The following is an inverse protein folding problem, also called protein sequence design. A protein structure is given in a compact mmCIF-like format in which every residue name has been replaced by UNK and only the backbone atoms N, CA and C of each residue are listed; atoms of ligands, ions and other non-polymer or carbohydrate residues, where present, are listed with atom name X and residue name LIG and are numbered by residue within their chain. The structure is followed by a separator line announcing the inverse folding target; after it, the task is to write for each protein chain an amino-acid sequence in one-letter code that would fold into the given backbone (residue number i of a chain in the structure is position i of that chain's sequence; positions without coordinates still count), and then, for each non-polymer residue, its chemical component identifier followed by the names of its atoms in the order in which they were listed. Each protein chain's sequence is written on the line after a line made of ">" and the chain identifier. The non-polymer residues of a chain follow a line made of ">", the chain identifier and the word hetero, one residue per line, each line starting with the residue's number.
data_IF_393677499202
#
_entry.id   IF_393677499202
#
_cell.length_a   1.000
_cell.length_b   1.000
_cell.length_c   1.000
_cell.angle_alpha   90.00
_cell.angle_beta   90.00
_cell.angle_gamma   90.00
#
_symmetry.space_group_name_H-M   'P 1'
#
loop_
_entity.id
_entity.type
_entity.pdbx_description
1 polymer ?
#
# COMPACT_ATOMS: atom_id res chain seq x y z
N UNK A 1 -6.11 -9.58 -22.40
CA UNK A 1 -4.92 -9.09 -23.01
C UNK A 1 -3.17 -10.13 -22.34
N UNK A 2 -3.54 -10.59 -23.55
CA UNK A 2 -2.00 -11.70 -22.85
C UNK A 2 -1.21 -10.45 -23.18
N UNK A 3 0.26 -9.99 -22.38
CA UNK A 3 0.86 -9.24 -22.58
C UNK A 3 2.05 -10.15 -22.59
N UNK A 4 2.22 -10.37 -23.66
CA UNK A 4 3.82 -11.61 -23.61
C UNK A 4 4.92 -10.17 -23.58
N UNK A 5 5.25 -9.72 -22.24
CA UNK A 5 5.94 -8.50 -21.86
C UNK A 5 7.47 -9.34 -21.91
N UNK A 6 8.57 -9.05 -22.42
CA UNK A 6 9.95 -9.33 -22.06
C UNK A 6 10.13 -9.62 -20.69
N UNK A 7 11.03 -10.03 -19.96
CA UNK A 7 11.77 -10.05 -18.60
C UNK A 7 12.21 -8.50 -18.05
N UNK A 8 12.35 -7.83 -19.39
CA UNK A 8 13.27 -5.86 -19.39
C UNK A 8 11.85 -5.44 -19.19
N UNK A 9 11.07 -5.61 -19.85
CA UNK A 9 9.51 -4.47 -20.05
C UNK A 9 8.68 -4.84 -18.35
N UNK A 10 8.75 -6.34 -17.76
CA UNK A 10 8.29 -6.63 -16.88
C UNK A 10 9.05 -6.04 -15.50
N UNK A 11 10.29 -6.05 -15.51
CA UNK A 11 11.03 -5.51 -14.38
C UNK A 11 11.04 -3.57 -14.46
N UNK A 12 10.60 -2.75 -15.57
CA UNK A 12 10.55 -1.62 -15.84
C UNK A 12 8.90 -1.88 -15.17
N UNK A 13 8.13 -2.49 -15.34
CA UNK A 13 6.84 -2.15 -14.90
C UNK A 13 6.80 -2.65 -13.18
N UNK A 14 7.43 -2.75 -13.16
CA UNK A 14 8.06 -3.53 -11.65
C UNK A 14 7.90 -2.19 -10.99
N UNK A 15 9.44 -2.10 -11.44
CA UNK A 15 10.13 -0.47 -10.85
C UNK A 15 9.26 0.65 -10.80
N UNK A 16 8.53 0.68 -11.92
CA UNK A 16 7.04 2.20 -12.26
C UNK A 16 6.24 1.84 -10.73
N UNK A 17 5.42 0.78 -10.57
CA UNK A 17 4.60 -0.06 -9.53
C UNK A 17 5.28 0.26 -8.17
N UNK A 18 6.38 0.07 -8.09
CA UNK A 18 6.93 0.64 -6.70
C UNK A 18 7.25 1.80 -6.30
N UNK A 19 7.78 2.31 -7.56
CA UNK A 19 7.73 4.27 -7.56
C UNK A 19 6.31 4.72 -7.26
N UNK A 20 5.67 4.20 -7.99
CA UNK A 20 4.32 4.93 -8.01
C UNK A 20 3.51 4.68 -6.20
N UNK A 21 4.08 3.62 -6.09
CA UNK A 21 3.34 2.85 -4.54
C UNK A 21 3.81 4.16 -3.27
N UNK A 22 5.37 4.23 -3.40
CA UNK A 22 6.18 4.53 -3.02
C UNK A 22 5.67 6.48 -2.72
N UNK A 23 5.83 7.30 -3.58
CA UNK A 23 5.48 7.98 -4.24
C UNK A 23 3.89 8.49 -3.52
N UNK A 24 3.14 7.78 -3.80
CA UNK A 24 1.16 7.71 -3.57
C UNK A 24 1.49 7.56 -1.63
N UNK A 25 2.34 6.76 -1.25
CA UNK A 25 2.07 6.68 0.09
C UNK A 25 2.58 7.89 0.90
N UNK A 26 3.85 8.46 0.22
CA UNK A 26 4.73 9.65 1.21
C UNK A 26 3.80 10.92 0.94
N UNK A 27 2.53 11.01 -0.05
CA UNK A 27 1.66 12.10 -0.52
C UNK A 27 0.47 12.04 0.64
N UNK A 28 -0.02 10.94 0.73
CA UNK A 28 -1.16 10.49 1.67
C UNK A 28 -0.37 10.75 3.20
N UNK A 29 0.49 10.33 3.86
CA UNK A 29 0.43 9.93 4.99
C UNK A 29 1.31 11.48 5.36
N UNK A 30 1.34 12.44 6.89
CA UNK A 30 1.58 13.20 7.36
C UNK A 30 3.28 13.11 7.71
N UNK A 31 3.69 14.03 8.47
CA UNK A 31 5.16 14.27 8.83
C UNK A 31 5.18 15.24 10.16
N UNK A 32 6.19 15.15 10.65
CA UNK A 32 6.75 15.70 12.00
C UNK A 32 7.55 17.10 11.70
N UNK A 33 6.88 18.10 12.05
CA UNK A 33 7.68 19.79 11.58
C UNK A 33 8.38 20.53 13.19
N UNK A 34 9.43 20.10 13.12
CA UNK A 34 10.18 20.51 13.99
C UNK A 34 10.06 22.53 14.25
N UNK A 35 9.27 22.58 15.42
CA UNK A 35 8.81 24.07 15.26
C UNK A 35 9.88 24.53 16.72
N UNK A 36 10.35 26.07 16.73
CA UNK A 36 11.00 26.70 17.93
C UNK A 36 10.24 27.48 18.56
N UNK A 37 8.86 27.31 19.43
CA UNK A 37 8.34 27.87 19.85
C UNK A 37 8.52 27.41 21.65
N UNK A 38 8.40 28.15 22.56
CA UNK A 38 7.94 28.34 24.07
C UNK A 38 7.28 27.19 24.37
N UNK A 39 6.27 26.84 23.61
CA UNK A 39 5.41 26.17 24.16
C UNK A 39 4.94 24.67 23.39
N UNK A 40 5.97 24.60 22.55
CA UNK A 40 5.65 23.43 20.83
C UNK A 40 7.07 23.20 20.47
N UNK A 41 7.22 22.09 20.29
CA UNK A 41 8.55 21.72 20.06
C UNK A 41 8.12 20.89 19.15
N UNK A 42 7.10 19.81 18.28
CA UNK A 42 7.03 19.23 17.43
C UNK A 42 5.09 19.78 16.69
N UNK A 43 5.38 19.73 15.55
CA UNK A 43 3.64 19.67 15.07
C UNK A 43 3.76 18.70 14.15
N UNK A 44 2.20 17.93 14.13
CA UNK A 44 1.89 16.58 12.99
C UNK A 44 1.39 17.69 12.35
N UNK A 45 1.18 17.33 11.10
CA UNK A 45 0.75 17.53 9.80
C UNK A 45 0.47 16.45 9.14
N UNK A 46 -0.66 16.51 8.58
CA UNK A 46 -1.63 15.37 7.95
C UNK A 46 -2.06 13.95 9.18
N UNK A 47 -1.86 12.86 8.33
CA UNK A 47 -2.39 11.24 8.72
C UNK A 47 -1.32 10.92 9.55
N UNK A 48 -1.23 10.68 10.64
CA UNK A 48 -0.54 9.73 11.12
C UNK A 48 -0.69 8.17 10.66
N UNK A 49 -0.01 7.45 9.84
CA UNK A 49 0.08 5.85 9.50
C UNK A 49 0.88 4.81 9.90
N UNK A 50 1.63 5.65 11.16
CA UNK A 50 2.53 4.69 12.10
C UNK A 50 2.31 3.26 12.74
N UNK A 51 0.94 3.65 12.88
CA UNK A 51 -0.03 2.15 13.49
C UNK A 51 -0.97 1.31 12.42
N UNK A 52 -0.09 1.65 11.73
CA UNK A 52 -1.05 0.61 10.32
C UNK A 52 -0.33 -0.62 10.15
N UNK A 53 -0.99 -1.46 10.65
CA UNK A 53 -0.04 -2.90 10.54
C UNK A 53 -0.58 -3.96 9.02
N UNK A 54 -1.45 -3.32 8.54
CA UNK A 54 -2.09 -3.95 7.65
C UNK A 54 -1.80 -3.37 5.86
N UNK A 55 -1.48 -3.79 5.03
CA UNK A 55 -0.95 -2.83 3.68
C UNK A 55 -1.63 -3.96 2.57
N UNK A 56 -2.70 -3.69 2.08
CA UNK A 56 -3.64 -4.59 0.97
C UNK A 56 -3.43 -4.19 -0.83
N UNK A 57 -2.43 -4.71 -1.47
CA UNK A 57 -2.39 -4.48 -2.85
C UNK A 57 -3.53 -4.90 -3.31
N UNK A 58 -4.24 -4.08 -4.78
CA UNK A 58 -4.64 -4.76 -5.59
C UNK A 58 -4.90 -3.81 -6.93
N UNK A 59 -4.92 -4.04 -8.10
CA UNK A 59 -4.65 -3.38 -9.52
C UNK A 59 -3.94 -4.69 -10.19
N UNK A 60 -4.31 -4.94 -11.50
CA UNK A 60 -3.12 -5.72 -12.49
C UNK A 60 -2.07 -5.11 -12.36
N UNK A 61 -1.28 -4.33 -12.55
CA UNK A 61 0.28 -4.71 -12.48
C UNK A 61 0.92 -5.33 -10.87
N UNK A 62 -0.22 -4.98 -10.03
CA UNK A 62 0.32 -5.61 -8.76
C UNK A 62 0.05 -7.17 -9.10
N UNK A 63 -1.04 -7.86 -9.22
CA UNK A 63 -1.37 -9.00 -9.38
C UNK A 63 -0.52 -9.72 -10.74
N UNK A 64 -0.37 -9.13 -11.59
CA UNK A 64 0.44 -9.61 -12.26
C UNK A 64 1.95 -9.67 -12.39
N UNK A 65 2.65 -8.84 -11.16
CA UNK A 65 3.64 -8.73 -11.03
C UNK A 65 4.33 -10.01 -10.49
N UNK A 66 5.52 -10.78 -10.78
CA UNK A 66 6.31 -11.49 -10.10
C UNK A 66 6.38 -11.35 -8.97
N UNK A 67 7.37 -10.29 -8.30
CA UNK A 67 7.16 -9.65 -7.00
C UNK A 67 6.08 -8.55 -6.37
N UNK A 68 4.77 -8.76 -6.13
CA UNK A 68 4.10 -8.16 -5.75
C UNK A 68 4.29 -7.13 -4.16
N UNK A 69 4.90 -7.82 -3.64
CA UNK A 69 5.58 -7.69 -2.10
C UNK A 69 6.81 -6.25 -2.04
N UNK A 70 7.75 -6.43 -3.20
CA UNK A 70 8.61 -5.63 -3.54
C UNK A 70 7.75 -4.04 -3.90
N UNK A 71 7.11 -4.27 -4.62
CA UNK A 71 6.03 -2.89 -4.85
C UNK A 71 5.29 -2.32 -3.58
N UNK A 72 4.93 -3.41 -2.65
CA UNK A 72 4.47 -3.01 -1.34
C UNK A 72 4.86 -2.50 -0.70
N UNK A 73 6.19 -2.58 -0.20
CA UNK A 73 7.31 -2.12 0.69
C UNK A 73 7.67 -0.93 0.15
N UNK A 74 7.57 -0.04 -0.94
CA UNK A 74 7.13 1.28 -1.11
C UNK A 74 6.17 2.19 -0.24
N UNK A 75 5.41 1.29 1.08
CA UNK A 75 4.55 2.23 1.53
C UNK A 75 5.40 2.41 3.15
N UNK A 76 6.52 1.41 3.30
CA UNK A 76 7.39 1.33 4.62
C UNK A 76 8.38 2.99 4.43
N UNK A 77 8.56 3.10 6.08
CA UNK A 77 9.18 4.96 5.68
C UNK A 77 10.02 4.34 6.28
N UNK A 78 11.75 4.77 5.59
CA UNK A 78 12.62 4.18 6.11
C UNK A 78 12.98 5.58 7.01
N UNK A 79 13.67 4.40 8.48
CA UNK A 79 13.81 5.66 9.81
C UNK A 79 14.59 6.60 9.85
N UNK A 80 15.92 6.09 9.03
CA UNK A 80 17.29 6.89 8.76
C UNK A 80 16.94 7.79 7.61
N UNK A 81 16.30 7.55 6.50
CA UNK A 81 16.18 8.84 5.54
C UNK A 81 14.89 9.71 5.54
N UNK A 82 13.88 9.36 6.58
CA UNK A 82 12.59 9.83 6.72
C UNK A 82 12.15 9.85 8.16
N UNK A 83 12.95 10.54 9.02
CA UNK A 83 12.78 9.99 10.10
C UNK A 83 11.20 10.99 10.96
N UNK A 84 10.66 11.97 9.90
CA UNK A 84 9.49 12.47 10.08
C UNK A 84 8.73 12.16 9.63
N UNK A 85 8.80 11.07 8.66
CA UNK A 85 7.40 10.78 8.20
C UNK A 85 6.88 9.83 8.48
N UNK A 86 5.25 10.02 8.15
CA UNK A 86 4.51 9.07 9.49
C UNK A 86 3.36 8.16 8.83
N UNK A 87 4.81 7.08 8.26
CA UNK A 87 4.45 6.52 7.31
C UNK A 87 4.97 4.72 8.78
N UNK A 88 4.48 3.37 8.21
CA UNK A 88 4.62 2.47 8.93
C UNK A 88 6.07 2.04 8.65
N UNK A 89 6.78 1.55 9.29
CA UNK A 89 7.89 0.50 10.06
C UNK A 89 8.04 -0.28 9.26
N UNK A 90 6.65 -0.86 9.44
CA UNK A 90 6.66 -2.75 9.31
C UNK A 90 5.24 -2.73 8.87
N UNK A 91 4.87 -4.38 8.59
CA UNK A 91 3.39 -3.84 7.90
C UNK A 91 3.14 -5.59 7.22
N UNK A 92 2.01 -6.32 7.50
CA UNK A 92 1.67 -7.29 6.84
C UNK A 92 1.24 -7.13 5.56
N UNK A 93 1.87 -7.53 3.91
CA UNK A 93 1.01 -7.44 3.03
C UNK A 93 0.00 -8.21 2.86
N UNK A 94 -0.63 -7.88 1.85
CA UNK A 94 -1.97 -8.97 1.08
C UNK A 94 -1.97 -8.82 -0.38
N UNK A 95 -2.38 -9.48 -0.93
CA UNK A 95 -2.37 -8.94 -2.39
C UNK A 95 -4.16 -9.65 -2.08
N UNK A 96 -4.97 -8.66 -3.16
CA UNK A 96 -6.44 -9.06 -3.29
C UNK A 96 -6.05 -10.02 -4.70
N UNK A 97 -6.09 -11.18 -5.05
CA UNK A 97 -5.20 -11.99 -6.24
C UNK A 97 -6.11 -12.31 -7.40
N UNK A 98 -7.87 -12.52 -6.90
CA UNK A 98 -8.86 -12.28 -7.80
C UNK A 98 -9.65 -11.14 -8.14
N UNK A 99 -8.63 -9.79 -8.07
CA UNK A 99 -9.45 -8.69 -7.71
C UNK A 99 -10.81 -8.20 -7.89
N UNK A 100 -11.08 -8.81 -6.93
CA UNK A 100 -12.62 -8.38 -6.45
C UNK A 100 -13.14 -7.90 -5.48
N UNK A 101 -11.84 -6.71 -4.82
CA UNK A 101 -12.15 -6.23 -3.76
C UNK A 101 -13.53 -4.63 -4.02
N UNK A 102 -13.13 -3.96 -5.25
CA UNK A 102 -14.36 -3.19 -5.86
C UNK A 102 -15.48 -3.99 -5.50
N UNK A 103 -15.94 -5.26 -6.42
CA UNK A 103 -16.93 -5.81 -6.45
C UNK A 103 -17.65 -6.08 -5.03
N UNK A 104 -16.75 -6.50 -4.19
CA UNK A 104 -17.29 -7.08 -2.89
C UNK A 104 -17.90 -5.56 -2.30
N UNK A 105 -16.93 -4.47 -2.41
CA UNK A 105 -17.83 -3.16 -1.84
C UNK A 105 -19.09 -3.00 -2.79
N UNK A 106 -19.58 -3.21 -3.43
CA UNK A 106 -20.80 -3.16 -4.15
C UNK A 106 -21.74 -3.93 -3.36
N UNK A 107 -21.40 -5.74 -3.38
CA UNK A 107 -21.95 -6.67 -3.12
C UNK A 107 -22.11 -6.20 -1.71
N UNK A 108 -21.26 -5.41 -0.51
CA UNK A 108 -21.93 -5.27 0.74
C UNK A 108 -23.79 -4.42 0.59
N UNK A 109 -24.10 -3.74 -0.11
CA UNK A 109 -25.64 -3.27 -0.59
C UNK A 109 -26.62 -4.24 -0.73
N UNK A 110 -26.32 -5.50 -1.28
CA UNK A 110 -26.60 -6.50 -0.91
C UNK A 110 -26.96 -7.58 0.27
N UNK A 111 -25.51 -8.15 0.63
CA UNK A 111 -25.24 -8.66 1.56
C UNK A 111 -23.73 -8.98 2.37
N UNK A 112 -23.80 -8.37 3.48
CA UNK A 112 -22.43 -8.30 3.93
C UNK A 112 -21.80 -9.33 4.43
N UNK A 113 -22.11 -10.58 4.86
CA UNK A 113 -21.50 -11.22 4.87
C UNK A 113 -20.64 -12.35 3.46
N UNK A 114 -21.43 -11.95 2.66
CA UNK A 114 -21.39 -12.66 1.35
C UNK A 114 -19.97 -12.03 0.94
N UNK A 115 -20.27 -10.55 0.60
CA UNK A 115 -18.97 -9.26 0.62
C UNK A 115 -18.18 -9.51 1.29
N UNK A 116 -17.95 -10.01 2.79
CA UNK A 116 -16.63 -10.64 3.14
C UNK A 116 -16.02 -11.54 3.47
N UNK A 117 -17.22 -12.59 2.79
CA UNK A 117 -16.82 -13.88 2.49
C UNK A 117 -15.92 -14.03 1.06
N UNK A 118 -16.55 -13.03 0.10
CA UNK A 118 -15.58 -13.04 -1.10
C UNK A 118 -14.11 -12.35 -0.58
N UNK A 119 -14.48 -11.22 0.19
CA UNK A 119 -12.80 -10.32 0.24
C UNK A 119 -12.16 -11.30 0.80
N UNK A 120 -12.11 -11.59 2.04
CA UNK A 120 -11.61 -13.30 2.45
C UNK A 120 -10.69 -13.71 2.07
N UNK A 121 -11.74 -14.37 0.54
CA UNK A 121 -10.90 -15.55 0.02
C UNK A 121 -10.06 -14.91 -1.11
N UNK A 122 -10.33 -13.62 -1.72
CA UNK A 122 -9.73 -13.28 -2.68
C UNK A 122 -8.31 -12.59 -1.78
N UNK A 123 -8.35 -12.25 -0.47
CA UNK A 123 -6.83 -12.03 0.28
C UNK A 123 -5.74 -13.00 0.26
N UNK A 124 -4.34 -13.00 -0.32
CA UNK A 124 -3.82 -13.82 -0.18
C UNK A 124 -2.66 -12.84 0.83
N UNK A 125 -2.13 -13.63 1.94
CA UNK A 125 -0.58 -13.00 2.53
C UNK A 125 0.74 -13.23 1.60
N UNK A 126 1.26 -12.01 1.67
CA UNK A 126 2.17 -12.20 0.83
C UNK A 126 3.47 -12.71 1.97
N UNK A 127 4.69 -13.53 1.43
CA UNK A 127 5.59 -14.25 2.48
C UNK A 127 6.45 -13.09 2.94
#
# INVERSE_FOLDING_TARGET
>A
CIRDSSDTEQRIEEAIAQGAVRVSARRHAGHIEHVHSANCTALQLGKNLTEVHTVIGTGGPLINSTNPRAALEGVLADPVKEPDILLPRQADFYLDADYVLYAAGLLRHLDDDVALTVMKNSLKKLP
#
